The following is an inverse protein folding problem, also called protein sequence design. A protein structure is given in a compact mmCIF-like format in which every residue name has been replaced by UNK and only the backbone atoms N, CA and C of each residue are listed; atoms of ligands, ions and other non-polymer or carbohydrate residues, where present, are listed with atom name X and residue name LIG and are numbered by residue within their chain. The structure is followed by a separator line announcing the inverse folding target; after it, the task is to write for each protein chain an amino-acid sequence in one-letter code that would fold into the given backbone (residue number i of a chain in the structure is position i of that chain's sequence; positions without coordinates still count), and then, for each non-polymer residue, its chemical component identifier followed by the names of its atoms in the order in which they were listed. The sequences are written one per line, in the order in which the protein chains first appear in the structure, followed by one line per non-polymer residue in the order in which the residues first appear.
data_IF_048148792331
#
_entry.id   IF_048148792331
#
_cell.length_a   1.000
_cell.length_b   1.000
_cell.length_c   1.000
_cell.angle_alpha   90.00
_cell.angle_beta   90.00
_cell.angle_gamma   90.00
#
_symmetry.space_group_name_H-M   'P 1'
#
loop_
_entity.id
_entity.type
_entity.pdbx_description
1 polymer ?
#
# COMPACT_ATOMS: atom_id res chain seq x y z
N UNK A 1 18.19 21.67 -1.97
CA UNK A 1 17.49 20.61 -2.91
C UNK A 1 17.24 19.32 -2.42
N UNK A 2 15.85 19.12 -2.42
CA UNK A 2 15.83 17.53 -2.31
C UNK A 2 15.94 17.05 -3.36
N UNK A 3 16.87 15.47 -2.61
CA UNK A 3 17.44 14.36 -3.98
C UNK A 3 16.31 14.22 -4.49
N UNK A 4 17.20 13.65 -6.01
CA UNK A 4 16.18 13.08 -6.83
C UNK A 4 15.51 11.76 -6.49
N UNK A 5 14.10 11.53 -6.24
CA UNK A 5 13.33 10.40 -5.44
C UNK A 5 13.37 9.21 -6.76
N UNK A 6 14.34 8.37 -6.13
CA UNK A 6 14.18 6.87 -7.40
C UNK A 6 13.17 6.53 -8.35
N UNK A 7 13.35 6.54 -9.25
CA UNK A 7 12.57 6.56 -10.22
C UNK A 7 12.36 5.02 -10.69
N UNK A 8 11.45 3.62 -10.45
CA UNK A 8 11.93 2.81 -11.29
C UNK A 8 10.68 2.10 -12.20
N UNK A 9 10.97 1.92 -13.27
CA UNK A 9 10.31 1.89 -14.20
C UNK A 9 9.61 -0.19 -14.37
N UNK A 10 8.66 0.18 -14.13
CA UNK A 10 8.11 -1.37 -13.85
C UNK A 10 6.81 -1.25 -15.08
N UNK A 11 6.91 -2.03 -16.03
CA UNK A 11 5.87 -2.59 -17.40
C UNK A 11 5.24 -3.82 -16.63
N UNK A 12 3.75 -3.53 -17.13
CA UNK A 12 2.45 -4.81 -16.84
C UNK A 12 2.17 -4.97 -18.42
N UNK A 13 2.40 -6.20 -18.82
CA UNK A 13 2.01 -6.17 -19.94
C UNK A 13 1.66 -7.87 -20.02
N UNK A 14 0.86 -8.05 -20.88
CA UNK A 14 0.22 -9.78 -21.45
C UNK A 14 -1.62 -9.37 -22.15
N UNK A 15 -1.97 -9.76 -22.07
CA UNK A 15 -3.00 -10.36 -23.49
C UNK A 15 -4.36 -9.18 -22.83
N UNK A 16 -5.42 -9.05 -23.75
CA UNK A 16 -6.35 -7.71 -23.67
C UNK A 16 -7.40 -8.89 -22.51
N UNK A 17 -7.83 -8.42 -21.49
CA UNK A 17 -8.90 -9.22 -20.65
C UNK A 17 -7.81 -10.04 -19.65
N UNK A 18 -6.87 -10.01 -19.65
CA UNK A 18 -5.82 -10.65 -18.44
C UNK A 18 -5.92 -10.31 -16.83
N UNK A 19 -6.67 -8.92 -16.91
CA UNK A 19 -6.87 -7.84 -15.50
C UNK A 19 -5.96 -7.68 -15.36
N UNK A 20 -4.83 -7.26 -15.66
CA UNK A 20 -3.93 -6.33 -15.43
C UNK A 20 -3.96 -4.75 -14.71
N UNK A 21 -4.98 -4.14 -15.32
CA UNK A 21 -5.64 -2.86 -14.85
C UNK A 21 -6.52 -3.11 -13.44
N UNK A 22 -7.43 -4.46 -13.35
CA UNK A 22 -7.81 -5.01 -12.13
C UNK A 22 -7.10 -4.80 -11.07
N UNK A 23 -5.92 -5.17 -11.26
CA UNK A 23 -4.77 -5.42 -10.13
C UNK A 23 -4.14 -4.54 -10.13
N UNK A 24 -4.28 -3.08 -10.92
CA UNK A 24 -3.05 -2.12 -10.56
C UNK A 24 -4.26 -1.50 -9.79
N UNK A 25 -5.40 -1.14 -10.22
CA UNK A 25 -6.56 -0.51 -9.35
C UNK A 25 -6.97 -0.99 -7.90
N UNK A 26 -6.71 -2.40 -7.70
CA UNK A 26 -6.71 -2.88 -6.44
C UNK A 26 -6.19 -2.47 -5.62
N UNK A 27 -4.92 -2.85 -5.83
CA UNK A 27 -3.30 -2.37 -5.02
C UNK A 27 -3.25 -0.93 -4.63
N UNK A 28 -3.33 -0.71 -5.78
CA UNK A 28 -2.77 1.37 -5.83
C UNK A 28 -3.94 2.31 -6.20
N UNK A 29 -5.25 1.52 -6.58
CA UNK A 29 -6.34 2.89 -7.19
C UNK A 29 -7.38 2.64 -5.65
N UNK A 30 -7.27 1.59 -4.63
CA UNK A 30 -8.34 1.00 -3.76
C UNK A 30 -9.60 0.61 -4.19
N UNK A 31 -9.53 0.27 -5.17
CA UNK A 31 -10.69 -0.83 -6.03
C UNK A 31 -10.94 -1.39 -4.94
N UNK A 32 -12.24 -2.34 -5.09
CA UNK A 32 -12.95 -3.49 -4.85
C UNK A 32 -12.86 -4.33 -5.84
N UNK A 33 -12.77 -5.91 -5.79
CA UNK A 33 -12.63 -6.81 -6.96
C UNK A 33 -14.08 -6.52 -7.53
N UNK A 34 -15.30 -6.52 -7.26
CA UNK A 34 -16.07 -6.15 -7.92
C UNK A 34 -16.53 -5.13 -8.60
N UNK A 35 -15.75 -3.97 -8.48
CA UNK A 35 -15.57 -3.08 -9.11
C UNK A 35 -14.86 -2.73 -10.51
N UNK A 36 -13.95 -3.84 -10.57
CA UNK A 36 -12.88 -4.02 -11.64
C UNK A 36 -14.04 -4.42 -12.43
N UNK A 37 -15.27 -4.77 -12.75
CA UNK A 37 -15.77 -5.58 -13.99
C UNK A 37 -16.14 -4.30 -14.84
N UNK A 38 -16.61 -2.68 -14.69
CA UNK A 38 -16.41 -1.45 -15.31
C UNK A 38 -14.87 -0.90 -15.44
N UNK A 39 -14.06 -1.57 -15.15
CA UNK A 39 -12.72 -1.07 -16.43
C UNK A 39 -13.22 -1.36 -17.61
N UNK A 40 -13.23 -0.46 -18.42
CA UNK A 40 -12.90 -0.71 -20.05
C UNK A 40 -11.46 -1.06 -20.52
N UNK A 41 -11.27 -1.43 -21.65
CA UNK A 41 -10.09 -1.99 -22.31
C UNK A 41 -9.35 -0.67 -22.47
N UNK A 42 -8.09 -0.92 -21.46
CA UNK A 42 -6.89 0.44 -21.83
C UNK A 42 -6.58 0.36 -22.85
N UNK A 43 -6.35 1.69 -24.01
CA UNK A 43 -5.72 1.81 -25.04
C UNK A 43 -4.54 2.65 -24.93
N UNK A 44 -3.97 1.98 -25.53
CA UNK A 44 -2.20 2.28 -26.00
C UNK A 44 -1.67 2.00 -24.08
N UNK A 45 -0.57 2.79 -23.79
CA UNK A 45 -0.18 2.41 -22.05
C UNK A 45 -0.64 3.54 -21.55
N UNK A 46 -1.38 3.13 -20.40
CA UNK A 46 -1.84 4.20 -19.29
C UNK A 46 -0.57 4.27 -18.18
N UNK A 47 -0.01 5.41 -17.95
CA UNK A 47 0.86 5.78 -16.98
C UNK A 47 0.59 5.81 -15.36
N UNK A 48 0.89 4.85 -14.72
CA UNK A 48 0.57 5.42 -13.21
C UNK A 48 2.33 5.83 -12.63
N UNK A 49 2.32 6.80 -11.60
CA UNK A 49 3.08 7.25 -10.55
C UNK A 49 2.40 7.46 -9.14
N UNK A 50 2.84 5.64 -8.62
CA UNK A 50 2.86 5.40 -7.35
C UNK A 50 4.38 5.97 -6.44
N UNK A 51 4.28 6.57 -5.64
CA UNK A 51 5.09 7.11 -4.53
C UNK A 51 5.26 6.25 -3.43
N UNK A 52 5.84 5.45 -3.18
CA UNK A 52 5.93 4.35 -2.54
C UNK A 52 7.37 4.20 -1.14
N UNK A 53 7.10 4.40 0.11
CA UNK A 53 8.06 4.61 0.97
C UNK A 53 8.66 5.64 1.16
N UNK A 54 8.08 7.10 0.18
CA UNK A 54 8.48 8.28 0.16
C UNK A 54 9.76 8.73 -0.69
N UNK A 55 10.66 8.20 -0.61
CA UNK A 55 11.53 7.65 -1.73
C UNK A 55 11.58 6.78 -2.61
N UNK A 56 11.04 5.72 -2.84
CA UNK A 56 10.96 5.23 -4.23
C UNK A 56 9.53 5.69 -4.60
N UNK A 57 9.52 5.71 -6.46
CA UNK A 57 8.89 6.35 -7.29
C UNK A 57 7.88 4.76 -8.18
N UNK A 58 7.13 4.30 -7.97
CA UNK A 58 7.41 3.17 -9.01
C UNK A 58 6.73 3.86 -10.31
N UNK A 59 7.41 4.10 -11.45
CA UNK A 59 6.50 4.27 -12.68
C UNK A 59 5.56 3.02 -13.20
N UNK A 60 4.20 2.63 -13.11
CA UNK A 60 3.88 1.83 -13.53
C UNK A 60 2.97 1.85 -14.79
N UNK A 61 3.44 0.94 -15.81
CA UNK A 61 3.37 1.21 -17.09
C UNK A 61 2.52 -0.07 -17.61
N UNK A 62 0.87 0.24 -17.61
CA UNK A 62 -0.44 -0.40 -18.14
C UNK A 62 -0.35 -0.54 -19.46
N UNK A 63 0.06 -1.25 -19.94
CA UNK A 63 0.27 -1.56 -21.61
C UNK A 63 -0.95 -2.38 -21.69
N UNK A 64 -1.92 -1.65 -22.77
CA UNK A 64 -3.05 -2.65 -23.02
C UNK A 64 -2.72 -3.54 -24.18
N UNK A 65 -3.17 -4.52 -23.36
CA UNK A 65 -2.90 -5.84 -24.58
C UNK A 65 -3.61 -6.67 -25.72
N UNK A 66 -4.19 -5.58 -26.59
CA UNK A 66 -4.81 -5.77 -27.84
C UNK A 66 -3.33 -5.95 -29.19
N UNK A 67 -4.08 -6.66 -29.83
CA UNK A 67 -2.95 -8.16 -30.65
C UNK A 67 -1.86 -5.97 -31.83
N UNK A 68 -2.78 -5.21 -31.81
CA UNK A 68 -2.59 -3.91 -32.75
C UNK A 68 -1.52 -3.19 -31.65
N UNK A 69 -1.82 -3.26 -30.72
CA UNK A 69 -0.94 -2.29 -29.59
C UNK A 69 0.40 -2.74 -28.92
N UNK A 70 0.18 -4.35 -28.93
CA UNK A 70 1.27 -5.27 -28.80
C UNK A 70 2.23 -5.15 -30.13
N UNK A 71 1.58 -5.30 -31.18
CA UNK A 71 2.64 -4.98 -32.73
C UNK A 71 3.26 -3.89 -32.29
N UNK A 72 2.78 -2.63 -32.10
CA UNK A 72 3.14 -1.43 -32.01
C UNK A 72 4.01 -1.14 -30.98
N UNK A 73 3.74 -1.93 -29.69
CA UNK A 73 5.36 -2.01 -28.71
C UNK A 73 6.79 -2.96 -29.48
N UNK A 74 6.66 -3.87 -30.33
CA UNK A 74 7.75 -4.41 -30.65
C UNK A 74 8.20 -3.78 -31.79
N UNK A 75 7.63 -2.97 -32.11
CA UNK A 75 7.44 -2.39 -33.57
C UNK A 75 7.85 -0.67 -33.17
N UNK A 76 7.49 0.45 -33.51
CA UNK A 76 7.48 1.52 -33.85
C UNK A 76 7.79 1.76 -32.23
N UNK A 77 7.30 1.27 -30.87
CA UNK A 77 7.41 2.25 -29.86
C UNK A 77 8.55 1.22 -29.05
N UNK A 78 9.44 0.36 -29.56
CA UNK A 78 10.29 -0.70 -29.02
C UNK A 78 11.28 0.09 -28.24
N UNK A 79 11.54 1.00 -28.57
CA UNK A 79 12.65 1.37 -27.43
C UNK A 79 12.12 2.17 -26.26
N UNK A 80 10.82 2.71 -26.38
CA UNK A 80 10.06 3.77 -25.48
C UNK A 80 9.31 2.52 -24.55
N UNK A 81 9.21 1.61 -24.85
CA UNK A 81 8.65 0.87 -24.10
C UNK A 81 9.55 -0.46 -23.37
N UNK A 82 10.71 -1.08 -23.85
CA UNK A 82 11.36 -1.75 -23.51
C UNK A 82 12.68 -1.11 -22.52
N UNK A 83 12.61 0.10 -23.04
CA UNK A 83 14.27 0.79 -22.47
C UNK A 83 13.85 1.07 -20.65
N UNK A 84 15.27 1.10 -19.86
CA UNK A 84 14.91 1.30 -18.45
C UNK A 84 13.91 1.14 -18.14
N UNK A 85 14.00 -0.69 -17.83
CA UNK A 85 12.90 -1.33 -17.38
C UNK A 85 13.67 -2.01 -16.12
N UNK A 86 13.22 -2.07 -15.27
CA UNK A 86 13.60 -2.49 -13.68
C UNK A 86 13.19 -3.90 -13.37
N UNK A 87 11.61 -4.25 -14.03
CA UNK A 87 10.42 -4.96 -13.96
C UNK A 87 10.12 -5.30 -14.82
N UNK A 88 9.61 -6.49 -15.26
CA UNK A 88 8.45 -6.60 -16.44
C UNK A 88 7.95 -7.87 -15.27
N UNK A 89 6.33 -7.09 -15.24
CA UNK A 89 5.10 -8.33 -14.76
C UNK A 89 4.31 -8.45 -16.39
N UNK A 90 4.47 -9.88 -16.74
CA UNK A 90 3.60 -10.82 -17.68
C UNK A 90 2.68 -11.42 -16.67
N UNK A 91 1.41 -11.15 -17.68
CA UNK A 91 0.01 -11.90 -17.20
C UNK A 91 -0.63 -12.34 -18.20
N UNK A 92 -1.16 -13.65 -17.79
CA UNK A 92 -1.41 -14.79 -18.23
C UNK A 92 -2.84 -15.00 -17.76
N UNK A 93 -3.97 -15.32 -18.60
CA UNK A 93 -4.96 -15.67 -18.51
C UNK A 93 -5.02 -17.01 -18.28
N UNK A 94 -5.48 -17.93 -16.75
CA UNK A 94 -5.52 -19.48 -16.87
C UNK A 94 -6.48 -19.95 -17.91
N UNK A 95 -7.52 -19.27 -18.34
CA UNK A 95 -8.80 -19.67 -18.96
C UNK A 95 -8.30 -19.32 -20.38
N UNK A 96 -7.44 -18.94 -20.83
CA UNK A 96 -7.14 -18.11 -22.69
C UNK A 96 -6.99 -19.56 -23.06
N UNK A 97 -7.71 -19.53 -24.58
CA UNK A 97 -7.91 -20.96 -25.43
C UNK A 97 -6.35 -20.61 -26.05
N UNK A 98 -5.30 -19.73 -26.07
CA UNK A 98 -4.56 -19.36 -27.34
C UNK A 98 -3.37 -19.16 -26.49
N UNK A 99 -2.72 -20.47 -25.99
CA UNK A 99 -1.96 -20.35 -25.02
C UNK A 99 -0.05 -20.01 -25.99
N UNK A 100 -0.62 -20.43 -27.51
CA UNK A 100 0.60 -20.73 -28.31
C UNK A 100 0.86 -19.26 -27.92
N UNK A 101 -0.09 -18.15 -28.88
CA UNK A 101 -0.69 -16.98 -28.64
C UNK A 101 0.07 -16.09 -27.76
N UNK A 102 -0.18 -16.58 -26.63
CA UNK A 102 0.22 -16.14 -25.76
C UNK A 102 1.64 -16.07 -25.17
N UNK A 103 2.56 -17.30 -25.47
CA UNK A 103 3.57 -17.59 -25.60
C UNK A 103 4.47 -16.85 -26.12
N UNK A 104 4.01 -16.59 -27.57
CA UNK A 104 4.97 -15.95 -28.61
C UNK A 104 4.62 -14.73 -28.54
N UNK A 105 3.77 -14.20 -27.82
CA UNK A 105 3.92 -12.55 -27.35
C UNK A 105 4.81 -12.38 -26.45
N UNK A 106 4.46 -13.57 -25.03
CA UNK A 106 5.42 -13.62 -24.11
C UNK A 106 7.04 -13.27 -24.33
N UNK A 107 7.40 -14.57 -25.34
CA UNK A 107 8.96 -14.66 -25.75
C UNK A 107 9.30 -13.47 -26.48
N UNK A 108 8.46 -12.45 -27.13
CA UNK A 108 8.36 -11.47 -28.13
C UNK A 108 8.92 -10.34 -27.23
N UNK A 109 8.56 -9.86 -25.89
CA UNK A 109 8.50 -9.31 -24.85
C UNK A 109 9.83 -9.44 -24.04
N UNK A 110 10.25 -10.77 -23.78
CA UNK A 110 11.19 -11.02 -23.44
C UNK A 110 12.75 -10.69 -24.35
N UNK A 111 12.68 -11.21 -25.38
CA UNK A 111 13.85 -10.33 -26.58
C UNK A 111 14.15 -8.98 -27.07
N UNK A 112 12.59 -8.19 -26.66
CA UNK A 112 12.57 -7.21 -26.33
C UNK A 112 13.34 -6.54 -25.24
N UNK A 113 13.10 -7.13 -24.02
CA UNK A 113 13.79 -6.73 -22.74
C UNK A 113 15.68 -7.25 -22.52
N UNK A 114 16.03 -8.51 -23.03
CA UNK A 114 17.05 -8.98 -23.04
C UNK A 114 17.96 -7.84 -24.11
N UNK A 115 17.40 -7.11 -25.30
CA UNK A 115 18.63 -6.33 -25.51
C UNK A 115 18.16 -4.90 -25.22
N UNK A 116 17.18 -4.50 -24.46
CA UNK A 116 17.19 -2.94 -24.10
C UNK A 116 17.24 -2.54 -22.63
N UNK A 117 16.78 -3.89 -21.65
CA UNK A 117 17.06 -3.91 -20.20
C UNK A 117 17.28 -5.37 -19.49
N UNK A 118 18.70 -5.89 -19.85
CA UNK A 118 18.82 -7.19 -19.80
C UNK A 118 18.92 -7.65 -18.11
N UNK A 119 19.26 -6.42 -17.00
CA UNK A 119 19.15 -6.90 -15.51
C UNK A 119 17.40 -6.81 -15.22
N UNK A 120 16.42 -6.60 -16.01
CA UNK A 120 15.20 -6.87 -15.15
C UNK A 120 14.63 -7.64 -14.79
N UNK A 121 14.01 -7.70 -13.59
CA UNK A 121 13.37 -8.39 -12.73
C UNK A 121 11.90 -9.16 -13.68
N UNK A 122 11.68 -9.97 -14.33
CA UNK A 122 10.44 -10.92 -14.71
C UNK A 122 9.91 -11.68 -13.97
N UNK A 123 8.69 -11.43 -13.74
CA UNK A 123 7.61 -12.01 -13.29
C UNK A 123 6.38 -12.18 -14.16
N UNK A 124 6.48 -14.15 -13.73
CA UNK A 124 4.70 -14.02 -14.07
C UNK A 124 3.88 -14.35 -13.43
N UNK A 125 2.87 -13.72 -13.73
CA UNK A 125 1.42 -14.10 -12.89
C UNK A 125 0.49 -15.07 -13.77
N UNK A 126 0.60 -16.27 -13.59
CA UNK A 126 -0.89 -16.78 -13.31
C UNK A 126 -1.77 -16.12 -13.00
N UNK A 127 -2.47 -15.87 -13.73
CA UNK A 127 -4.36 -14.78 -13.11
C UNK A 127 -5.69 -15.73 -13.71
N UNK A 128 -6.08 -15.68 -12.91
CA UNK A 128 -7.66 -15.74 -12.74
C UNK A 128 -7.75 -17.33 -12.25
N UNK A 129 -7.13 -17.51 -11.41
CA UNK A 129 -6.67 -19.07 -10.92
C UNK A 129 -8.10 -19.27 -9.68
N UNK A 130 -9.33 -18.23 -9.83
CA UNK A 130 -10.57 -18.30 -8.76
C UNK A 130 -11.18 -19.27 -9.86
N UNK A 131 -11.25 -18.89 -11.48
CA UNK A 131 -12.05 -20.06 -11.87
C UNK A 131 -11.74 -21.15 -12.13
N UNK A 132 -10.51 -21.65 -11.70
CA UNK A 132 -10.06 -23.22 -10.96
C UNK A 132 -10.16 -23.72 -10.07
N UNK A 133 -10.87 -25.15 -9.80
CA UNK A 133 -11.07 -25.92 -8.83
C UNK A 133 -9.77 -26.20 -8.18
N UNK A 134 -10.36 -26.18 -6.80
CA UNK A 134 -8.96 -25.98 -5.42
C UNK A 134 -8.22 -26.85 -5.70
N UNK A 135 -8.62 -27.84 -5.79
CA UNK A 135 -7.70 -29.21 -5.69
C UNK A 135 -6.66 -28.95 -7.09
N UNK A 136 -7.00 -28.43 -8.71
CA UNK A 136 -6.61 -28.42 -9.60
C UNK A 136 -5.82 -27.18 -9.40
N UNK A 137 -5.49 -26.31 -8.63
CA UNK A 137 -4.73 -24.86 -8.92
C UNK A 137 -3.27 -25.49 -8.30
N UNK A 138 -2.81 -26.33 -7.64
CA UNK A 138 -1.51 -26.36 -7.41
C UNK A 138 -0.84 -27.32 -8.88
N UNK A 139 -1.35 -28.00 -9.20
CA UNK A 139 -1.16 -28.94 -10.22
C UNK A 139 -1.16 -27.89 -11.94
N UNK A 140 -1.84 -26.95 -11.91
CA UNK A 140 -2.02 -26.52 -13.44
C UNK A 140 -0.84 -24.91 -13.37
N UNK A 141 -0.47 -24.59 -11.93
CA UNK A 141 -0.13 -23.63 -11.54
C UNK A 141 1.70 -24.41 -11.81
N UNK A 142 1.61 -25.26 -11.24
CA UNK A 142 2.90 -26.21 -11.69
C UNK A 142 3.59 -26.66 -13.07
N UNK A 143 2.76 -27.16 -13.56
CA UNK A 143 3.09 -27.15 -14.89
C UNK A 143 2.98 -25.58 -15.92
N UNK A 144 2.35 -24.73 -15.51
CA UNK A 144 2.76 -23.31 -16.20
C UNK A 144 4.17 -22.79 -15.74
N UNK A 145 4.50 -22.99 -14.67
CA UNK A 145 5.69 -22.29 -13.99
C UNK A 145 6.66 -23.08 -14.56
N UNK A 146 6.57 -24.65 -15.23
CA UNK A 146 7.83 -25.16 -15.15
C UNK A 146 7.89 -24.68 -16.91
N UNK A 147 6.95 -24.50 -17.63
CA UNK A 147 6.88 -24.05 -19.03
C UNK A 147 7.59 -23.01 -19.05
N UNK A 148 7.08 -21.83 -18.04
CA UNK A 148 6.97 -20.33 -18.48
C UNK A 148 8.82 -20.47 -17.95
N UNK A 149 9.31 -21.32 -16.98
CA UNK A 149 10.64 -21.04 -16.42
C UNK A 149 11.88 -21.70 -17.28
N UNK A 150 11.46 -22.98 -18.40
CA UNK A 150 11.91 -23.34 -19.56
C UNK A 150 12.06 -22.33 -21.03
N UNK A 151 10.72 -21.47 -20.74
CA UNK A 151 11.16 -20.57 -22.31
C UNK A 151 11.46 -19.18 -21.75
N UNK A 152 10.96 -18.66 -20.54
CA UNK A 152 12.33 -17.39 -20.30
C UNK A 152 13.90 -17.11 -20.54
N UNK A 153 14.21 -18.45 -20.77
CA UNK A 153 15.81 -18.56 -21.02
C UNK A 153 16.21 -17.96 -21.65
N UNK A 154 17.78 -16.62 -21.59
CA UNK A 154 18.54 -17.13 -20.21
C UNK A 154 17.70 -16.45 -19.25
N UNK A 155 16.83 -15.63 -19.35
CA UNK A 155 16.42 -14.64 -18.22
C UNK A 155 15.39 -15.23 -16.66
N UNK A 156 15.82 -15.25 -15.42
CA UNK A 156 14.98 -16.20 -14.85
C UNK A 156 13.90 -15.19 -14.61
N UNK A 157 12.96 -16.03 -14.18
CA UNK A 157 11.31 -15.68 -14.36
C UNK A 157 11.35 -16.33 -13.01
N UNK A 158 9.94 -15.41 -12.23
CA UNK A 158 9.52 -15.56 -10.71
C UNK A 158 8.18 -15.79 -11.00
N UNK A 159 7.37 -16.91 -10.85
CA UNK A 159 5.88 -17.44 -11.12
C UNK A 159 5.28 -17.24 -10.09
N UNK A 160 3.33 -16.48 -10.32
CA UNK A 160 3.15 -16.68 -8.94
C UNK A 160 1.21 -17.17 -9.58
N UNK A 161 0.57 -17.79 -8.94
CA UNK A 161 -0.81 -18.13 -8.83
C UNK A 161 -1.09 -16.64 -8.28
N UNK A 162 -2.70 -16.36 -8.94
CA UNK A 162 -3.16 -14.99 -8.66
C UNK A 162 -4.80 -14.85 -8.74
N UNK A 163 -5.08 -14.58 -7.77
CA UNK A 163 -6.67 -14.04 -8.17
C UNK A 163 -6.69 -12.28 -7.32
N UNK A 164 -7.93 -11.80 -8.07
CA UNK A 164 -8.14 -10.62 -7.20
C UNK A 164 -9.31 -10.98 -6.34
N UNK A 165 -9.82 -12.12 -5.92
CA UNK A 165 -10.87 -12.65 -5.35
C UNK A 165 -10.38 -13.11 -3.65
N UNK A 166 -8.50 -13.01 -3.84
CA UNK A 166 -8.18 -13.77 -2.42
C UNK A 166 -7.04 -13.04 -2.04
N UNK A 167 -6.03 -13.56 -1.21
CA UNK A 167 -4.81 -13.15 -0.67
C UNK A 167 -3.57 -13.25 -1.54
N UNK A 168 -3.65 -13.99 -2.69
CA UNK A 168 -2.38 -14.58 -3.71
C UNK A 168 -2.00 -12.89 -4.31
N UNK A 169 -2.88 -12.22 -4.73
CA UNK A 169 -2.22 -10.93 -5.26
C UNK A 169 -1.48 -10.19 -4.72
N UNK A 170 -1.79 -10.31 -3.40
CA UNK A 170 -1.10 -9.72 -1.98
C UNK A 170 0.38 -9.86 -2.03
N UNK A 171 0.26 -11.42 -1.96
CA UNK A 171 1.52 -11.73 -2.00
C UNK A 171 2.58 -11.69 -3.33
N UNK A 172 2.07 -11.67 -4.50
CA UNK A 172 2.76 -11.37 -5.62
C UNK A 172 3.33 -9.92 -5.55
N UNK A 173 2.33 -9.13 -5.26
CA UNK A 173 2.94 -7.63 -5.48
C UNK A 173 3.15 -7.26 -4.18
N UNK A 174 3.80 -7.79 -2.97
CA UNK A 174 4.77 -7.94 -1.99
C UNK A 174 5.90 -7.90 -2.23
N UNK A 175 5.91 -9.21 -2.99
CA UNK A 175 7.34 -10.23 -3.74
C UNK A 175 7.79 -9.00 -4.85
N UNK A 176 7.07 -8.78 -5.12
CA UNK A 176 7.52 -7.87 -6.79
C UNK A 176 8.50 -6.43 -6.16
N UNK A 177 7.08 -6.06 -5.02
CA UNK A 177 7.93 -4.67 -4.76
C UNK A 177 9.14 -4.84 -3.48
N UNK A 178 9.20 -6.11 -2.70
CA UNK A 178 10.45 -6.00 -1.51
C UNK A 178 11.42 -6.11 -2.98
N UNK A 179 11.42 -6.40 -3.93
CA UNK A 179 12.85 -6.51 -4.83
C UNK A 179 12.65 -5.31 -5.83
N UNK A 180 12.17 -4.28 -5.55
CA UNK A 180 12.61 -2.30 -5.73
C UNK A 180 12.94 -1.90 -4.53
N UNK A 181 12.58 -2.25 -3.70
CA UNK A 181 12.83 -1.35 -2.27
C UNK A 181 14.75 -1.55 -1.71
N UNK A 182 15.30 -0.38 -1.86
CA UNK A 182 16.20 -0.50 -1.83
C UNK A 182 16.76 -0.61 -0.27
N UNK A 183 18.12 -1.19 0.46
CA UNK A 183 18.50 -0.70 1.42
C UNK A 183 17.63 -1.54 2.52
N UNK A 184 16.73 -3.16 2.02
CA UNK A 184 15.73 -3.44 2.67
C UNK A 184 16.53 -4.37 4.35
N UNK A 185 17.68 -4.41 3.83
CA UNK A 185 18.65 -5.48 4.52
C UNK A 185 18.90 -4.19 6.08
N UNK A 186 18.80 -3.19 5.82
CA UNK A 186 18.77 -2.59 7.21
C UNK A 186 17.56 -1.90 7.99
N UNK A 187 16.56 -1.81 7.09
CA UNK A 187 14.77 -2.18 7.36
C UNK A 187 14.85 -3.29 8.15
N UNK A 188 15.10 -4.63 7.79
CA UNK A 188 14.85 -5.75 8.25
C UNK A 188 15.62 -5.95 10.15
N UNK A 189 16.63 -5.30 9.83
CA UNK A 189 17.83 -5.02 10.71
C UNK A 189 17.41 -4.38 12.22
N UNK A 190 16.32 -3.13 11.48
CA UNK A 190 15.99 -2.31 12.32
C UNK A 190 15.03 -2.44 12.92
N UNK A 191 13.92 -3.54 12.50
CA UNK A 191 12.75 -3.73 12.30
C UNK A 191 12.70 -4.93 13.71
N UNK A 192 13.99 -5.59 13.43
CA UNK A 192 14.55 -6.57 14.41
C UNK A 192 14.85 -6.22 15.63
N UNK A 193 16.07 -5.17 15.36
CA UNK A 193 16.07 -4.57 17.01
C UNK A 193 14.88 -3.85 17.21
N UNK A 194 13.83 -3.24 16.86
CA UNK A 194 12.55 -2.85 17.40
C UNK A 194 12.12 -3.91 18.32
N UNK A 195 11.54 -5.22 17.41
CA UNK A 195 10.80 -6.49 18.03
C UNK A 195 11.25 -6.92 19.49
N UNK A 196 13.07 -7.13 19.23
CA UNK A 196 13.62 -7.63 20.45
C UNK A 196 13.34 -6.91 21.38
N UNK A 197 13.42 -5.19 21.00
CA UNK A 197 13.50 -4.14 22.13
C UNK A 197 11.82 -4.11 23.16
N UNK A 198 10.81 -4.77 22.31
CA UNK A 198 9.74 -4.19 22.36
C UNK A 198 8.91 -6.03 23.10
N UNK A 199 10.31 -6.81 23.30
CA UNK A 199 9.65 -8.54 23.57
C UNK A 199 8.46 -8.97 22.34
N UNK A 200 8.55 -8.65 21.53
CA UNK A 200 7.03 -9.17 20.13
C UNK A 200 7.07 -10.33 19.86
N UNK A 201 6.60 -11.46 19.62
CA UNK A 201 6.38 -12.58 19.08
C UNK A 201 7.05 -12.41 17.63
N UNK A 202 5.77 -11.53 16.93
CA UNK A 202 5.86 -10.81 15.39
C UNK A 202 5.62 -9.35 15.55
N UNK A 203 6.14 -9.01 13.96
CA UNK A 203 6.02 -7.59 13.90
C UNK A 203 6.35 -7.71 12.34
N UNK A 204 4.58 -6.56 12.07
CA UNK A 204 4.74 -6.62 10.67
C UNK A 204 5.25 -5.02 10.01
N UNK A 205 5.91 -4.64 8.74
CA UNK A 205 5.48 -3.28 8.38
C UNK A 205 4.62 -3.56 7.35
N UNK A 206 4.33 -2.88 7.08
CA UNK A 206 3.73 -2.01 6.24
C UNK A 206 3.80 -0.45 5.24
N UNK A 207 3.66 -0.97 4.19
CA UNK A 207 3.85 0.53 3.30
C UNK A 207 2.15 0.97 3.38
N UNK A 208 1.79 2.47 3.92
CA UNK A 208 0.72 2.86 3.88
C UNK A 208 -0.73 3.15 3.21
N UNK A 209 -0.35 3.47 2.31
CA UNK A 209 -1.51 3.28 1.03
C UNK A 209 -1.65 1.74 0.90
N UNK A 210 -1.11 1.24 0.18
CA UNK A 210 -1.58 0.11 -0.76
C UNK A 210 -1.40 -1.00 0.28
N UNK A 211 -1.16 -1.34 1.74
CA UNK A 211 -1.14 -2.08 2.86
C UNK A 211 -0.58 -3.69 2.54
N UNK A 212 0.75 -3.40 1.61
CA UNK A 212 2.09 -4.90 1.28
C UNK A 212 2.55 -4.70 2.23
N UNK A 213 3.34 -5.48 2.62
CA UNK A 213 3.82 -5.89 4.10
C UNK A 213 5.29 -5.83 2.73
N UNK A 214 6.22 -4.98 3.67
CA UNK A 214 7.38 -4.70 3.21
C UNK A 214 8.92 -5.17 4.04
N UNK A 215 8.43 -5.39 5.65
CA UNK A 215 9.37 -6.05 6.07
C UNK A 215 8.86 -6.62 7.22
N UNK A 216 9.76 -7.48 7.72
CA UNK A 216 9.06 -8.30 8.79
C UNK A 216 9.74 -9.31 9.92
N UNK A 217 9.84 -8.88 11.33
CA UNK A 217 10.41 -9.93 11.70
C UNK A 217 9.75 -11.57 12.81
N UNK A 218 10.18 -12.45 12.39
CA UNK A 218 9.59 -13.62 13.74
C UNK A 218 9.99 -13.98 14.65
N UNK A 219 9.79 -14.30 15.45
CA UNK A 219 10.50 -14.85 17.09
C UNK A 219 10.42 -16.39 16.81
N UNK A 220 9.20 -17.40 15.96
CA UNK A 220 9.11 -18.30 16.05
C UNK A 220 8.09 -18.41 14.71
N UNK A 221 8.38 -19.63 14.20
CA UNK A 221 7.71 -19.77 13.07
C UNK A 221 6.12 -20.64 13.21
N UNK A 222 5.41 -19.84 12.46
CA UNK A 222 4.20 -19.92 12.33
C UNK A 222 3.37 -20.59 11.80
N UNK A 223 2.50 -21.70 12.21
CA UNK A 223 1.53 -22.41 10.89
C UNK A 223 1.42 -21.71 10.08
N UNK A 224 1.19 -20.73 9.39
CA UNK A 224 0.59 -20.26 8.37
C UNK A 224 1.37 -19.31 7.98
N UNK A 225 2.13 -19.40 6.90
CA UNK A 225 3.08 -19.07 6.08
C UNK A 225 2.25 -18.06 5.02
N UNK A 226 0.96 -18.25 4.83
CA UNK A 226 0.29 -17.08 4.52
C UNK A 226 -0.33 -15.94 4.85
N UNK A 227 0.08 -15.81 6.34
CA UNK A 227 -0.58 -14.95 7.24
C UNK A 227 -0.18 -13.37 6.93
N UNK A 228 0.73 -13.43 6.13
CA UNK A 228 0.83 -11.51 5.98
C UNK A 228 -0.12 -10.84 4.64
N UNK A 229 0.33 -12.17 3.40
CA UNK A 229 -1.39 -11.27 2.29
C UNK A 229 -2.16 -11.74 2.62
N UNK A 230 -2.54 -12.52 3.65
CA UNK A 230 -3.95 -12.41 4.06
C UNK A 230 -4.46 -11.01 5.11
N UNK A 231 -3.33 -10.74 5.94
CA UNK A 231 -3.14 -9.76 6.95
C UNK A 231 -3.28 -8.20 6.32
N UNK A 232 -2.55 -8.34 5.05
CA UNK A 232 -2.94 -6.94 4.12
C UNK A 232 -4.34 -7.22 3.64
N UNK A 233 -4.75 -8.10 3.19
CA UNK A 233 -6.19 -8.11 2.34
C UNK A 233 -7.34 -7.75 3.59
N UNK A 234 -7.03 -7.72 4.57
CA UNK A 234 -8.04 -8.11 5.96
C UNK A 234 -8.01 -6.04 5.75
N UNK A 235 -6.90 -6.00 6.47
CA UNK A 235 -7.05 -4.38 6.89
C UNK A 235 -7.06 -3.52 5.37
N UNK A 236 -6.22 -3.79 4.49
CA UNK A 236 -7.11 -3.10 3.35
C UNK A 236 -8.43 -2.94 3.05
N UNK A 237 -9.44 -4.24 3.03
CA UNK A 237 -10.64 -4.16 3.39
C UNK A 237 -11.31 -3.31 4.44
N UNK A 238 -11.10 -3.41 5.70
CA UNK A 238 -11.60 -2.52 6.60
C UNK A 238 -11.37 -1.72 6.45
N UNK A 239 -10.14 -0.90 5.98
CA UNK A 239 -9.84 0.59 5.47
C UNK A 239 -10.54 1.31 4.40
N UNK A 240 -10.96 0.52 3.42
CA UNK A 240 -11.75 0.59 1.83
C UNK A 240 -13.65 1.06 3.15
N UNK A 241 -13.69 -0.21 4.01
CA UNK A 241 -14.90 0.10 5.26
C UNK A 241 -15.15 1.34 5.47
N UNK A 242 -14.21 1.69 6.28
CA UNK A 242 -13.80 2.89 7.03
C UNK A 242 -14.19 3.88 5.90
N UNK A 243 -13.35 3.94 4.69
CA UNK A 243 -13.47 5.47 3.97
C UNK A 243 -14.93 5.56 3.07
N UNK A 244 -15.64 4.59 3.23
CA UNK A 244 -16.59 4.27 2.70
C UNK A 244 -18.02 5.53 4.05
N UNK A 245 -17.64 4.87 5.28
CA UNK A 245 -17.96 6.03 6.29
C UNK A 245 -17.95 7.06 6.47
N UNK A 246 -17.13 7.87 5.21
CA UNK A 246 -16.25 9.41 5.85
C UNK A 246 -15.25 9.53 6.68
N UNK A 247 -14.47 7.90 7.58
CA UNK A 247 -13.61 7.90 7.74
C UNK A 247 -12.07 7.11 8.00
N UNK A 248 -11.20 7.66 7.70
CA UNK A 248 -9.74 7.35 8.10
C UNK A 248 -9.46 6.39 8.99
N UNK A 249 -9.22 5.22 8.79
CA UNK A 249 -8.22 4.28 9.69
C UNK A 249 -7.02 5.24 10.48
N UNK A 250 -6.94 4.29 11.62
CA UNK A 250 -6.08 5.04 12.09
C UNK A 250 -5.06 3.74 13.08
N UNK A 251 -5.96 3.20 14.01
CA UNK A 251 -5.19 2.13 14.93
C UNK A 251 -6.00 0.82 15.17
N UNK A 252 -6.07 -0.07 15.62
CA UNK A 252 -6.77 -1.38 15.69
C UNK A 252 -5.90 -2.12 17.11
N UNK A 253 -6.75 -2.64 18.08
CA UNK A 253 -6.05 -3.49 19.18
C UNK A 253 -7.45 -4.52 19.17
N UNK A 254 -6.69 -6.08 18.65
CA UNK A 254 -6.74 -6.91 19.16
C UNK A 254 -6.83 -7.85 19.92
N UNK A 255 -7.42 -8.50 21.03
CA UNK A 255 -6.93 -9.06 22.00
C UNK A 255 -7.75 -10.61 22.37
N UNK A 256 -6.95 -11.58 22.26
CA UNK A 256 -7.83 -12.74 23.19
C UNK A 256 -7.01 -13.58 24.72
N UNK A 257 -7.42 -14.54 24.28
CA UNK A 257 -6.48 -15.43 26.18
C UNK A 257 -4.72 -15.69 25.59
N UNK A 258 -4.72 -15.96 24.65
CA UNK A 258 -3.83 -15.90 23.96
C UNK A 258 -2.25 -15.23 23.26
N UNK A 259 -2.69 -14.00 23.23
CA UNK A 259 -2.32 -13.06 21.94
C UNK A 259 -3.15 -11.73 22.36
N UNK A 260 -1.74 -10.49 22.09
CA UNK A 260 -2.25 -8.76 21.84
C UNK A 260 -1.58 -8.72 20.36
N UNK A 261 -2.78 -8.50 19.70
CA UNK A 261 -1.99 -7.09 18.48
C UNK A 261 -2.51 -5.80 18.01
N UNK A 262 -1.30 -5.25 17.89
CA UNK A 262 -1.61 -3.63 17.78
C UNK A 262 -1.10 -3.34 16.82
N UNK A 263 -1.96 -2.67 15.84
CA UNK A 263 -2.09 -1.94 14.57
C UNK A 263 -1.72 -0.39 14.38
N UNK A 264 -1.14 0.49 14.84
CA UNK A 264 -1.08 1.83 14.42
C UNK A 264 -0.49 2.12 13.38
N UNK A 265 -0.18 3.27 12.90
CA UNK A 265 0.12 4.04 11.83
C UNK A 265 1.86 4.17 12.50
N UNK A 266 2.77 3.89 11.28
CA UNK A 266 4.30 3.80 12.59
C UNK A 266 4.83 5.48 11.75
N UNK A 267 5.64 5.31 10.67
CA UNK A 267 5.74 6.64 9.70
C UNK A 267 5.01 7.26 9.10
N UNK A 268 4.86 8.70 8.77
CA UNK A 268 3.80 9.14 7.50
C UNK A 268 3.58 8.35 6.21
N UNK A 269 4.67 7.02 6.06
CA UNK A 269 4.45 5.75 5.17
C UNK A 269 4.31 4.57 5.27
N UNK A 270 4.47 4.42 6.25
CA UNK A 270 4.00 3.03 7.16
C UNK A 270 2.83 2.42 8.21
N UNK A 271 2.56 1.66 8.18
CA UNK A 271 1.54 1.04 9.46
C UNK A 271 2.80 -0.11 9.82
N UNK A 272 2.75 -0.41 11.33
CA UNK A 272 3.28 -1.50 12.49
C UNK A 272 2.27 -2.13 12.79
N UNK A 273 2.88 -3.76 12.96
CA UNK A 273 1.11 -4.48 13.43
C UNK A 273 2.37 -5.40 14.47
N UNK A 274 2.21 -4.85 16.23
CA UNK A 274 2.94 -5.78 16.84
C UNK A 274 2.10 -6.69 17.24
N UNK A 275 2.80 -8.36 17.54
CA UNK A 275 1.70 -9.09 17.78
C UNK A 275 3.42 -9.38 19.24
N UNK A 276 2.28 -10.04 20.30
CA UNK A 276 2.52 -10.24 21.79
C UNK A 276 1.83 -11.45 22.30
N UNK A 277 2.11 -12.66 22.83
CA UNK A 277 1.93 -13.70 23.25
C UNK A 277 1.17 -13.53 24.69
N UNK A 278 2.51 -12.10 25.35
CA UNK A 278 1.67 -12.25 26.56
C UNK A 278 0.32 -10.98 26.87
N UNK A 279 -0.80 -11.50 27.27
CA UNK A 279 -1.61 -10.61 27.52
C UNK A 279 -1.66 -9.70 28.72
N UNK A 280 -1.03 -9.98 30.06
CA UNK A 280 -0.24 -9.34 30.74
C UNK A 280 0.15 -8.06 30.63
N UNK A 281 0.84 -7.48 29.35
CA UNK A 281 1.38 -6.78 29.31
C UNK A 281 0.81 -5.43 28.78
N UNK A 282 0.94 -4.22 29.52
CA UNK A 282 -0.48 -3.25 29.40
C UNK A 282 -0.07 -2.79 28.12
N UNK A 283 -1.54 -2.42 27.62
CA UNK A 283 -1.08 -1.82 26.35
C UNK A 283 -0.48 -0.32 25.91
N UNK A 284 -0.69 0.15 27.13
CA UNK A 284 0.60 1.33 27.28
C UNK A 284 1.86 1.64 26.84
N UNK A 285 2.06 0.45 27.71
CA UNK A 285 3.64 0.22 27.72
C UNK A 285 3.90 -0.25 25.98
N UNK A 286 3.15 -0.72 25.30
CA UNK A 286 3.89 -1.16 23.90
C UNK A 286 3.01 -0.18 22.97
N UNK A 287 2.09 0.71 23.65
CA UNK A 287 2.13 1.85 22.01
C UNK A 287 3.13 3.17 22.74
N UNK A 288 3.58 3.21 23.76
CA UNK A 288 4.73 4.04 24.30
C UNK A 288 6.05 3.80 23.66
N UNK A 289 5.87 2.41 23.56
CA UNK A 289 7.41 2.10 22.75
C UNK A 289 7.21 1.99 21.25
N UNK A 290 6.04 1.97 20.56
CA UNK A 290 5.36 1.84 19.12
C UNK A 290 5.47 3.96 19.12
N UNK A 291 5.50 4.38 19.88
CA UNK A 291 5.29 5.95 19.71
C UNK A 291 6.86 6.63 19.68
N UNK A 292 7.69 5.82 20.69
CA UNK A 292 8.92 6.51 20.40
C UNK A 292 10.25 5.73 19.24
N UNK A 293 10.09 4.58 19.24
CA UNK A 293 10.62 3.69 17.96
C UNK A 293 9.98 4.94 16.77
N UNK A 294 8.52 5.26 16.25
CA UNK A 294 8.39 5.99 15.39
C UNK A 294 9.19 6.96 14.88
N UNK A 295 10.01 7.65 15.71
CA UNK A 295 10.93 8.72 16.09
C UNK A 295 11.75 8.76 15.17
N UNK A 296 12.76 6.97 15.50
CA UNK A 296 13.70 6.59 14.72
C UNK A 296 13.46 6.28 13.05
N UNK A 297 12.66 5.46 13.09
CA UNK A 297 12.39 5.32 11.42
C UNK A 297 11.87 6.24 10.57
N UNK A 298 11.19 7.47 11.66
CA UNK A 298 11.20 8.33 10.27
C UNK A 298 12.20 9.37 10.27
N UNK A 299 13.29 9.27 11.21
CA UNK A 299 15.09 9.66 10.48
C UNK A 299 15.51 8.59 9.67
N UNK A 300 15.23 7.28 10.02
CA UNK A 300 15.62 6.49 8.40
C UNK A 300 15.10 6.86 6.96
N UNK A 301 14.27 7.22 7.15
CA UNK A 301 12.89 7.32 6.26
C UNK A 301 13.52 9.07 5.00
N UNK A 302 14.23 9.39 6.21
CA UNK A 302 14.72 10.93 5.45
C UNK A 302 16.38 10.99 5.23
N UNK A 303 16.97 10.72 6.51
CA UNK A 303 18.33 9.78 5.66
C UNK A 303 18.77 9.03 4.24
N UNK A 304 17.49 8.41 3.87
CA UNK A 304 17.25 7.35 2.45
C UNK A 304 16.86 8.73 1.56
N UNK A 305 16.57 9.64 2.06
CA UNK A 305 16.60 11.27 1.41
C UNK A 305 17.52 11.94 0.91
N UNK A 306 18.98 11.09 1.36
CA UNK A 306 19.86 12.17 1.41
C UNK A 306 21.57 10.79 1.59
N UNK A 307 21.40 10.33 0.63
CA UNK A 307 22.31 9.60 -0.32
C UNK A 307 23.58 10.54 -0.60
N UNK A 308 25.01 9.87 -0.45
CA UNK A 308 26.15 10.88 -0.17
C UNK A 308 26.36 11.15 -1.30
N UNK A 309 27.07 12.67 -1.32
CA UNK A 309 27.83 13.55 -1.86
C UNK A 309 28.53 12.55 -2.41
N UNK A 310 29.34 12.91 -4.14
CA UNK A 310 30.39 11.91 -4.57
C UNK A 310 31.24 12.50 -4.00
N UNK A 311 32.33 11.51 -4.13
CA UNK A 311 34.01 11.87 -3.30
C UNK A 311 34.56 12.82 -4.37
N UNK A 312 34.85 14.32 -3.55
CA UNK A 312 35.49 15.32 -3.56
C UNK A 312 36.97 15.09 -4.65
N UNK A 313 36.55 15.08 -5.87
CA UNK A 313 37.69 15.18 -6.57
C UNK A 313 38.42 16.63 -6.12
N UNK A 314 39.75 15.91 -5.51
CA UNK A 314 40.81 16.70 -5.23
C UNK A 314 40.91 17.54 -6.46
N UNK A 315 40.53 18.96 -6.98
CA UNK A 315 40.73 19.30 -7.85
C UNK A 315 42.15 20.63 -7.42
N UNK A 316 43.35 20.78 -7.61
CA UNK A 316 44.61 21.59 -7.62
C UNK A 316 44.30 23.00 -8.08
N UNK A 317 44.36 23.75 -6.99
CA UNK A 317 45.05 25.52 -6.82
C UNK A 317 44.56 25.96 -8.42
N UNK A 318 44.06 26.74 -8.79
CA UNK A 318 44.51 28.40 -9.47
C UNK A 318 43.97 29.73 -8.62
N UNK A 319 44.40 30.18 -8.93
CA UNK A 319 44.35 32.17 -8.30
C UNK A 319 42.60 33.07 -9.17
N UNK A 320 42.46 33.28 -7.91
CA UNK A 320 41.48 34.61 -8.35
C UNK A 320 41.82 36.10 -9.08
N UNK A 321 40.78 36.68 -9.46
CA UNK A 321 40.84 37.76 -10.32
C UNK A 321 39.90 38.85 -10.12
N UNK A 322 39.98 40.56 -9.80
CA UNK A 322 38.99 41.23 -9.57
C UNK A 322 38.83 41.83 -10.44
N UNK A 323 37.45 42.21 -10.56
CA UNK A 323 36.72 43.81 -11.26
C UNK A 323 35.70 44.10 -10.30
N UNK A 324 35.53 44.83 -9.96
CA UNK A 324 35.80 46.69 -9.33
C UNK A 324 33.92 47.49 -10.32
N UNK A 325 33.64 47.21 -8.75
CA UNK A 325 32.67 48.80 -8.50
C UNK A 325 31.65 49.12 -9.85
N UNK A 326 30.54 50.06 -9.32
CA UNK A 326 30.27 51.19 -8.23
C UNK A 326 28.94 51.15 -7.76
N UNK A 327 28.72 51.70 -6.77
CA UNK A 327 27.41 52.53 -6.15
C UNK A 327 27.28 54.46 -6.35
N UNK A 328 26.00 55.12 -6.30
CA UNK A 328 26.34 55.07 -5.31
C UNK A 328 24.25 55.81 -5.23
N UNK A 329 23.52 56.02 -4.54
CA UNK A 329 22.43 56.89 -4.47
C UNK A 329 21.09 56.57 -5.15
N UNK A 330 19.90 56.93 -4.77
CA UNK A 330 18.99 57.71 -3.61
C UNK A 330 17.61 56.78 -3.87
N UNK A 331 16.74 57.28 -3.08
CA UNK A 331 16.21 58.16 -1.98
C UNK A 331 15.00 58.08 -0.87
N UNK A 332 14.66 58.96 -0.23
CA UNK A 332 13.64 58.39 1.05
C UNK A 332 12.34 58.78 0.28
N UNK A 333 10.73 58.40 0.94
CA UNK A 333 9.87 59.13 0.95
C UNK A 333 8.99 57.98 2.21
N UNK A 334 8.77 58.65 3.22
CA UNK A 334 8.00 58.68 4.57
C UNK A 334 6.26 58.75 4.73
N UNK A 335 4.97 58.36 5.03
CA UNK A 335 3.82 58.83 5.80
C UNK A 335 2.74 57.74 5.69
N UNK A 336 2.03 58.47 6.86
CA UNK A 336 0.72 57.84 7.58
C UNK A 336 -0.47 58.05 7.52
N UNK A 337 -1.26 57.30 7.87
CA UNK A 337 -2.98 57.78 8.08
C UNK A 337 -4.12 57.90 6.89
N UNK A 338 -5.25 57.36 6.88
CA UNK A 338 -5.74 56.78 7.70
C UNK A 338 -7.68 56.95 7.88
N UNK A 339 -7.95 56.48 8.68
CA UNK A 339 -9.59 56.25 8.82
C UNK A 339 -10.43 56.12 7.53
N UNK A 340 -12.05 55.90 7.56
CA UNK A 340 -12.58 55.19 8.65
C UNK A 340 -14.26 54.69 7.74
N UNK A 341 -15.14 54.02 8.53
CA UNK A 341 -16.37 53.84 8.43
C UNK A 341 -17.09 52.99 9.18
N UNK A 342 -18.44 53.09 9.54
CA UNK A 342 -19.06 52.35 10.49
C UNK A 342 -20.58 53.11 10.45
N UNK A 343 -21.22 52.26 9.50
CA UNK A 343 -23.03 52.06 10.13
C UNK A 343 -23.61 50.69 9.56
N UNK A 344 -24.62 50.01 10.37
CA UNK A 344 -25.75 50.43 10.88
C UNK A 344 -26.64 50.36 9.54
N UNK A 345 -27.84 49.13 10.03
CA UNK A 345 -28.94 49.43 10.81
C UNK A 345 -29.82 48.00 10.80
N UNK A 346 -30.39 47.83 11.81
CA UNK A 346 -31.52 46.70 12.34
C UNK A 346 -32.82 46.51 11.51
N UNK A 347 -33.43 45.34 11.49
CA UNK A 347 -34.46 45.12 11.93
C UNK A 347 -34.31 43.53 12.18
N UNK A 348 -35.29 42.68 13.43
CA UNK A 348 -35.96 43.30 14.42
C UNK A 348 -37.45 41.41 13.98
N UNK A 349 -37.19 40.53 14.60
CA UNK A 349 -38.24 39.83 14.82
C UNK A 349 -37.70 38.52 15.63
N UNK A 350 -38.10 39.02 17.09
CA UNK A 350 -38.09 37.90 17.84
C UNK A 350 -39.65 37.44 18.20
N UNK A 351 -40.61 36.03 18.33
CA UNK A 351 -41.27 35.72 18.73
C UNK A 351 -41.55 34.22 18.85
N UNK A 352 -41.14 33.59 19.53
CA UNK A 352 -41.50 32.12 20.70
C UNK A 352 -42.41 31.33 19.67
N UNK A 353 -42.05 30.08 19.88
CA UNK A 353 -42.87 28.83 20.50
C UNK A 353 -41.90 28.31 21.28
N UNK A 354 -42.01 27.36 22.52
CA UNK A 354 -41.81 26.33 22.91
C UNK A 354 -42.31 25.08 22.39
N UNK A 355 -41.68 23.80 22.87
CA UNK A 355 -41.75 22.73 23.66
C UNK A 355 -41.67 21.47 23.14
N UNK A 356 -40.86 20.44 24.66
CA UNK A 356 -41.25 18.96 24.31
C UNK A 356 -39.83 18.90 23.27
N UNK A 357 -38.67 17.87 23.98
CA UNK A 357 -37.80 16.95 24.20
C UNK A 357 -37.83 15.94 22.94
N UNK A 358 -36.90 14.55 23.32
CA UNK A 358 -36.06 14.04 24.09
C UNK A 358 -34.37 13.86 24.11
N UNK A 359 -34.42 13.56 25.08
CA UNK A 359 -32.27 12.69 25.10
C UNK A 359 -32.70 11.45 23.86
N UNK A 360 -31.77 12.07 23.09
CA UNK A 360 -31.01 10.72 21.95
C UNK A 360 -30.08 9.89 22.76
N UNK A 361 -29.95 8.91 23.33
CA UNK A 361 -29.73 8.35 23.35
C UNK A 361 -29.41 7.15 22.28
N UNK A 362 -28.13 7.59 21.21
CA UNK A 362 -28.05 6.96 20.43
C UNK A 362 -27.29 5.83 20.37
N UNK A 363 -27.63 4.90 21.01
CA UNK A 363 -27.15 3.30 20.95
C UNK A 363 -27.71 3.18 19.53
N UNK A 364 -26.84 3.25 18.74
CA UNK A 364 -26.31 2.74 17.60
C UNK A 364 -26.15 1.55 17.65
N UNK A 365 -26.74 0.83 17.84
CA UNK A 365 -26.92 -0.77 17.58
C UNK A 365 -26.91 -1.77 16.52
N UNK A 366 -26.20 -1.10 14.98
CA UNK A 366 -25.69 -1.08 13.88
C UNK A 366 -25.56 -2.73 13.93
N UNK A 367 -26.88 -3.22 13.07
CA UNK A 367 -26.79 -4.75 12.96
C UNK A 367 -25.35 -5.01 11.69
N UNK A 368 -24.27 -5.00 12.25
CA UNK A 368 -23.19 -5.57 11.21
C UNK A 368 -23.45 -6.02 9.97
N UNK A 369 -23.78 -6.87 8.86
CA UNK A 369 -23.92 -7.58 7.90
C UNK A 369 -22.94 -8.60 7.60
N UNK A 370 -23.41 -9.70 8.93
CA UNK A 370 -23.00 -11.18 8.86
C UNK A 370 -21.30 -11.65 8.41
N UNK A 371 -20.00 -10.50 7.60
CA UNK A 371 -19.73 -10.93 7.22
C UNK A 371 -17.77 -10.69 8.44
N UNK A 372 -18.08 -9.56 9.38
CA UNK A 372 -16.76 -9.61 10.16
C UNK A 372 -17.26 -11.17 11.31
N UNK A 373 -17.56 -11.62 11.45
CA UNK A 373 -18.02 -13.21 12.26
C UNK A 373 -17.47 -14.22 10.93
N UNK A 374 -17.78 -13.93 9.78
CA UNK A 374 -16.93 -14.74 8.84
C UNK A 374 -15.99 -14.57 8.75
N UNK A 375 -14.98 -13.33 7.98
CA UNK A 375 -13.50 -13.50 8.34
C UNK A 375 -12.50 -13.64 9.15
N UNK A 376 -12.80 -13.33 10.61
CA UNK A 376 -12.24 -14.06 11.47
C UNK A 376 -12.56 -15.75 11.58
N UNK A 377 -13.24 -16.72 11.25
CA UNK A 377 -13.27 -17.86 11.29
C UNK A 377 -12.51 -18.64 10.28
N UNK A 378 -11.73 -17.92 9.16
CA UNK A 378 -10.49 -18.33 8.52
C UNK A 378 -9.56 -18.42 9.29
N UNK A 379 -8.78 -17.47 10.21
CA UNK A 379 -7.68 -17.13 10.85
C UNK A 379 -7.58 -18.05 12.33
N UNK A 380 -8.40 -18.21 12.55
CA UNK A 380 -8.35 -19.58 14.08
C UNK A 380 -9.06 -20.05 13.99
N UNK A 381 -9.02 -21.59 14.84
CA UNK A 381 -10.00 -22.87 14.91
C UNK A 381 -11.16 -22.09 15.60
N UNK A 382 -11.99 -22.86 15.21
CA UNK A 382 -13.47 -22.82 15.58
C UNK A 382 -13.89 -22.51 16.52
N UNK A 383 -12.84 -22.85 17.90
CA UNK A 383 -13.27 -22.50 19.17
C UNK A 383 -12.99 -20.89 20.03
N UNK A 384 -12.56 -20.11 19.28
CA UNK A 384 -12.57 -19.12 19.76
C UNK A 384 -11.98 -17.96 18.89
N UNK A 385 -13.47 -17.15 18.28
CA UNK A 385 -13.62 -16.19 17.58
C UNK A 385 -12.45 -14.65 17.94
N UNK A 386 -12.00 -14.08 17.91
CA UNK A 386 -11.39 -12.70 18.61
C UNK A 386 -12.26 -11.26 19.00
N UNK A 387 -12.46 -11.10 19.93
CA UNK A 387 -12.94 -9.71 19.94
C UNK A 387 -11.94 -8.63 19.62
N UNK A 388 -12.60 -7.65 18.83
CA UNK A 388 -11.91 -6.13 18.30
C UNK A 388 -12.34 -5.46 19.55
N UNK A 389 -11.26 -5.40 20.53
CA UNK A 389 -11.54 -5.14 21.57
C UNK A 389 -12.02 -3.06 21.39
N UNK A 390 -11.03 -2.75 20.49
CA UNK A 390 -10.81 -1.36 20.02
C UNK A 390 -10.58 -0.97 18.54
N UNK A 391 -11.11 -0.20 18.14
CA UNK A 391 -10.65 0.22 16.78
C UNK A 391 -11.09 1.81 16.77
N UNK A 392 -10.20 2.75 16.20
CA UNK A 392 -9.57 4.19 16.17
C UNK A 392 -10.20 4.71 14.56
N UNK A 393 -10.97 5.52 14.47
CA UNK A 393 -11.16 5.69 12.82
C UNK A 393 -11.38 7.43 13.35
N UNK A 394 -10.39 8.53 12.63
CA UNK A 394 -11.01 9.78 12.47
C UNK A 394 -11.41 10.34 11.15
N UNK A 395 -12.93 11.16 11.26
CA UNK A 395 -13.09 11.94 10.23
C UNK A 395 -12.88 13.26 10.14
N UNK A 396 -12.58 13.56 8.69
CA UNK A 396 -11.89 14.62 8.45
C UNK A 396 -12.90 15.78 8.55
N UNK A 397 -12.94 16.48 9.91
CA UNK A 397 -13.72 17.69 10.43
C UNK A 397 -13.04 18.78 9.36
N UNK A 398 -13.97 19.49 8.74
CA UNK A 398 -14.12 20.91 8.33
C UNK A 398 -13.27 21.38 9.21
N UNK A 399 -12.02 22.38 8.63
CA UNK A 399 -11.17 23.57 9.64
C UNK A 399 -12.32 24.49 10.32
N UNK A 400 -12.09 24.38 11.57
CA UNK A 400 -12.65 25.51 12.33
C UNK A 400 -12.30 24.64 14.06
N UNK A 401 -11.53 25.88 15.21
CA UNK A 401 -10.72 25.51 16.14
C UNK A 401 -11.97 25.03 16.93
N UNK A 402 -11.77 23.82 17.40
CA UNK A 402 -12.66 22.73 18.68
C UNK A 402 -11.87 21.93 18.73
N UNK A 403 -11.05 21.19 20.10
CA UNK A 403 -10.63 20.07 20.29
C UNK A 403 -12.01 18.86 21.05
N UNK A 404 -12.33 18.23 19.47
CA UNK A 404 -13.08 17.29 19.63
C UNK A 404 -12.92 15.87 19.73
N UNK A 405 -13.15 14.86 20.54
CA UNK A 405 -12.51 13.38 20.30
C UNK A 405 -12.42 12.76 18.69
N UNK A 406 -11.46 11.61 18.74
CA UNK A 406 -11.51 10.81 17.62
C UNK A 406 -12.83 9.83 18.08
N UNK A 407 -13.59 9.27 17.13
CA UNK A 407 -14.54 8.09 16.93
C UNK A 407 -13.87 7.40 17.51
N UNK A 408 -14.11 6.62 18.77
CA UNK A 408 -14.11 5.45 19.22
C UNK A 408 -14.99 4.56 18.67
N UNK A 409 -15.12 3.22 18.35
CA UNK A 409 -15.48 2.56 17.82
C UNK A 409 -15.70 1.18 18.61
N UNK A 410 -16.74 1.26 19.96
CA UNK A 410 -16.33 0.08 20.29
C UNK A 410 -17.27 -1.40 19.73
N UNK A 411 -16.72 -2.21 19.18
CA UNK A 411 -17.19 -3.28 18.48
C UNK A 411 -17.31 -4.59 19.62
N UNK A 412 -18.19 -4.02 20.44
CA UNK A 412 -18.89 -4.90 21.53
C UNK A 412 -19.41 -6.46 21.02
N UNK A 413 -19.35 -7.38 20.73
CA UNK A 413 -19.81 -8.84 20.27
C UNK A 413 -20.45 -9.37 21.63
N UNK A 414 -21.94 -9.83 21.91
CA UNK A 414 -22.40 -10.09 22.80
C UNK A 414 -22.46 -11.66 22.69
N UNK A 415 -22.21 -12.98 23.46
CA UNK A 415 -22.51 -13.91 23.52
C UNK A 415 -23.79 -14.23 23.55
N UNK A 416 -24.10 -14.76 23.02
CA UNK A 416 -25.63 -15.36 22.65
C UNK A 416 -26.12 -16.37 23.04
N UNK A 417 -26.49 -17.07 24.15
CA UNK A 417 -26.21 -18.21 24.19
C UNK A 417 -27.30 -19.53 23.71
N UNK A 418 -26.93 -19.86 22.10
CA UNK A 418 -27.78 -20.95 21.34
C UNK A 418 -26.73 -21.08 20.75
N UNK A 419 -26.02 -22.35 21.50
CA UNK A 419 -25.53 -23.64 21.05
C UNK A 419 -24.99 -24.90 21.81
N UNK A 420 -26.15 -25.37 22.25
CA UNK A 420 -26.26 -26.91 23.30
C UNK A 420 -27.23 -27.51 22.23
N UNK A 421 -27.23 -28.56 21.21
CA UNK A 421 -27.18 -29.70 20.74
C UNK A 421 -26.03 -29.80 19.42
#
# INVERSE_FOLDING_TARGET
MSSPAMKKKVLLMGKSGSGKTSMRSIIFANYIARDTRRLGATIDVEHSHVRFLGNLVLNLWDCGGQDTFMENYFTSQRDNIFRNVEVLIYVFDVESRELEKDMHYYQSCLEAILQNSPDAKVFCLVHKMDLVQEDQRDLIFKEREEDLKRLSRPLACTCFRTSIWDETLYKAWSSIVYQLIPNVQQLETNLRNFAQIIEADEVLLFERATFLVISHYQCKEQRDAHRFEKISNIIKQFKLSCSKLAASFQSMEVRNSNFAAFIDVFTSNTYVMVIMSDPSIPSAATLINIRNARKHFEKLEREEQQEPSPPLSVFSSSRPSFIRISRPLSSSTVLAFGYSATASIKSSLERQKRSEYPKLRMLAVLRFPILLPFMFRMLISPKQLPAVRRAYCVTPSSATTASFPSLMIYISFPMSPFLQM
#
